data_IF_049131497352
#
_entry.id   IF_049131497352
#
_cell.length_a   1.000
_cell.length_b   1.000
_cell.length_c   1.000
_cell.angle_alpha   90.00
_cell.angle_beta   90.00
_cell.angle_gamma   90.00
#
_symmetry.space_group_name_H-M   'P 1'
#
loop_
_entity.id
_entity.type
_entity.pdbx_description
1 polymer ?
#
# COMPACT_ATOMS: atom_id res chain seq x y z
N UNK A 1 -7.19 8.27 -2.72
CA UNK A 1 -6.31 8.15 -2.43
C UNK A 1 -5.81 7.16 -0.94
N UNK A 2 -4.72 6.08 -1.00
CA UNK A 2 -4.40 5.06 -0.08
C UNK A 2 -3.56 5.83 0.89
N UNK A 3 -3.49 6.12 2.09
CA UNK A 3 -2.51 6.46 2.78
C UNK A 3 -2.11 6.11 4.30
N UNK A 4 -1.44 5.58 4.46
CA UNK A 4 -1.06 5.04 6.24
C UNK A 4 -0.27 5.73 6.66
N UNK A 5 -0.37 5.95 7.95
CA UNK A 5 0.97 6.48 8.78
C UNK A 5 1.46 5.19 9.95
N UNK A 6 3.09 5.18 9.80
CA UNK A 6 3.59 3.91 10.28
C UNK A 6 4.63 4.80 11.30
N UNK A 7 4.06 3.98 12.22
CA UNK A 7 5.44 3.64 13.35
C UNK A 7 6.57 2.94 13.84
N UNK A 8 7.63 3.62 13.63
CA UNK A 8 8.86 2.29 14.18
C UNK A 8 9.52 2.99 15.40
N UNK A 9 10.01 2.85 16.23
CA UNK A 9 11.10 3.48 17.25
C UNK A 9 10.52 4.83 17.74
N UNK A 10 10.86 6.07 17.34
CA UNK A 10 11.24 7.25 17.62
C UNK A 10 10.13 7.83 16.28
N UNK A 11 10.13 7.08 14.63
CA UNK A 11 9.76 7.41 13.71
C UNK A 11 8.54 7.48 13.36
N UNK A 12 7.46 8.64 12.82
CA UNK A 12 6.61 8.48 12.14
C UNK A 12 6.85 8.82 10.58
N UNK A 13 6.07 8.37 9.84
CA UNK A 13 6.11 8.07 8.47
C UNK A 13 4.44 8.71 8.21
N UNK A 14 4.28 9.30 7.06
CA UNK A 14 3.18 8.82 6.02
C UNK A 14 3.58 8.42 4.77
N UNK A 15 2.90 7.55 4.29
CA UNK A 15 3.33 7.24 2.96
C UNK A 15 2.04 8.17 1.91
N UNK A 16 2.53 8.45 0.39
CA UNK A 16 1.82 9.24 -0.10
C UNK A 16 1.93 8.79 -1.44
N UNK A 17 0.45 7.99 -2.16
CA UNK A 17 0.72 7.35 -3.23
C UNK A 17 1.00 8.31 -4.49
N UNK A 18 1.74 7.77 -5.59
CA UNK A 18 2.14 8.58 -6.54
C UNK A 18 1.05 8.60 -7.84
N UNK A 19 0.27 7.61 -7.59
CA UNK A 19 -1.05 7.47 -8.20
C UNK A 19 -2.03 6.41 -7.39
N UNK A 20 -3.50 7.20 -7.57
CA UNK A 20 -4.01 6.72 -6.54
C UNK A 20 -4.78 5.23 -7.14
N UNK A 21 -4.85 4.94 -8.26
CA UNK A 21 -5.32 3.95 -8.32
C UNK A 21 -3.93 2.86 -9.23
N UNK A 22 -3.41 2.30 -8.39
CA UNK A 22 -2.30 1.13 -8.57
C UNK A 22 -2.98 -0.36 -8.14
N UNK A 23 -3.97 -0.74 -8.42
CA UNK A 23 -4.92 -2.21 -8.20
C UNK A 23 -4.31 -3.15 -8.97
N UNK A 24 -4.21 -4.29 -8.70
CA UNK A 24 -3.45 -5.25 -8.87
C UNK A 24 -5.08 -6.41 -9.04
N UNK A 25 -5.55 -6.73 -9.87
CA UNK A 25 -6.46 -7.97 -9.82
C UNK A 25 -5.30 -9.01 -10.21
N UNK A 26 -5.43 -10.59 -9.72
CA UNK A 26 -5.15 -11.84 -10.04
C UNK A 26 -6.46 -12.35 -10.17
N UNK A 27 -6.33 -13.18 -11.04
CA UNK A 27 -7.47 -14.53 -11.37
C UNK A 27 -7.21 -15.64 -11.45
N UNK A 28 -5.72 -16.36 -10.93
CA UNK A 28 -5.27 -17.38 -11.52
C UNK A 28 -4.23 -17.75 -10.92
N UNK A 29 -3.40 -18.77 -9.61
CA UNK A 29 -4.59 -19.74 -9.29
C UNK A 29 -5.46 -19.75 -8.52
N UNK A 30 -5.73 -18.55 -8.08
CA UNK A 30 -6.95 -18.18 -6.67
C UNK A 30 -7.07 -16.29 -6.77
N UNK A 31 -8.16 -15.76 -6.75
CA UNK A 31 -8.35 -14.68 -7.46
C UNK A 31 -7.80 -13.84 -5.80
N UNK A 32 -6.98 -12.85 -6.30
CA UNK A 32 -6.44 -12.26 -4.88
C UNK A 32 -6.29 -10.64 -5.30
N UNK A 33 -6.83 -9.25 -4.75
CA UNK A 33 -6.61 -8.15 -4.77
C UNK A 33 -5.41 -7.53 -4.27
N UNK A 34 -4.74 -7.49 -5.20
CA UNK A 34 -3.47 -6.32 -4.53
C UNK A 34 -3.76 -4.66 -4.69
N UNK A 35 -3.26 -3.97 -4.16
CA UNK A 35 -3.21 -2.79 -3.80
C UNK A 35 -1.38 -2.69 -4.27
N UNK A 36 -1.11 -2.43 -4.97
CA UNK A 36 0.82 -2.07 -4.96
C UNK A 36 1.20 -0.96 -5.92
N UNK A 37 1.75 -0.06 -5.43
CA UNK A 37 2.01 1.20 -5.73
C UNK A 37 3.31 2.02 -5.18
N UNK A 38 3.90 2.79 -6.01
CA UNK A 38 5.03 3.56 -5.89
C UNK A 38 4.37 4.97 -4.80
N UNK A 39 4.96 5.10 -3.43
CA UNK A 39 4.85 6.02 -2.83
C UNK A 39 6.07 6.52 -2.68
N UNK A 40 5.69 8.22 -2.13
CA UNK A 40 6.62 8.91 -1.41
C UNK A 40 5.80 8.52 0.12
N UNK A 41 6.88 9.14 0.74
CA UNK A 41 7.10 9.17 2.30
C UNK A 41 7.40 10.06 2.49
N UNK A 42 6.93 10.75 3.71
CA UNK A 42 7.27 12.39 4.56
C UNK A 42 7.04 11.46 6.00
N UNK A 43 7.74 12.61 6.98
CA UNK A 43 7.44 12.69 8.55
C UNK A 43 8.61 12.64 9.20
N UNK A 44 9.20 12.16 9.99
CA UNK A 44 10.59 12.07 10.61
C UNK A 44 11.44 11.85 9.69
N UNK A 45 11.36 10.86 8.67
CA UNK A 45 11.91 10.68 7.23
C UNK A 45 11.49 10.76 6.40
N UNK A 46 12.36 10.95 5.05
CA UNK A 46 11.48 11.35 3.60
C UNK A 46 12.25 10.57 2.83
N UNK A 47 11.26 9.83 1.79
CA UNK A 47 11.98 9.19 0.35
C UNK A 47 11.06 8.91 -0.54
N UNK A 48 11.08 7.74 -1.10
CA UNK A 48 10.14 6.84 -2.19
C UNK A 48 10.16 5.47 -1.49
N UNK A 49 9.34 4.83 -1.79
CA UNK A 49 8.65 3.39 -1.84
C UNK A 49 8.28 2.77 -2.24
N UNK A 50 7.93 1.30 -2.27
CA UNK A 50 6.61 0.62 -2.79
C UNK A 50 5.61 0.30 -1.50
N UNK A 51 4.53 0.31 -2.05
CA UNK A 51 3.39 -0.45 -0.63
C UNK A 51 2.40 -1.48 -1.47
N UNK A 52 2.32 -2.58 -0.96
CA UNK A 52 1.79 -3.75 -1.01
C UNK A 52 0.67 -3.68 -0.59
N UNK A 53 -0.68 -4.19 -0.30
CA UNK A 53 -1.71 -4.29 0.50
C UNK A 53 -2.70 -5.16 -0.19
N UNK A 54 -2.79 -6.34 0.32
CA UNK A 54 -3.84 -7.15 0.61
C UNK A 54 -5.00 -7.18 1.54
N UNK A 55 -6.22 -7.94 0.99
CA UNK A 55 -7.27 -8.02 1.89
C UNK A 55 -8.14 -6.86 2.41
N UNK A 56 -7.81 -5.98 1.62
CA UNK A 56 -8.56 -4.52 2.11
C UNK A 56 -10.08 -4.96 1.03
N UNK A 57 -9.74 -5.48 -0.10
CA UNK A 57 -11.31 -5.84 -0.81
C UNK A 57 -12.34 -6.49 -0.66
N UNK A 58 -12.28 -7.09 0.96
CA UNK A 58 -13.47 -8.01 1.02
C UNK A 58 -12.54 -9.31 1.04
N UNK A 59 -13.08 -10.04 1.67
CA UNK A 59 -12.99 -11.93 2.44
C UNK A 59 -12.43 -12.17 0.47
N UNK A 60 -11.50 -13.39 0.67
CA UNK A 60 -10.67 -13.60 0.20
C UNK A 60 -12.11 -14.86 0.20
N UNK A 61 -12.62 -15.02 -1.22
CA UNK A 61 -13.84 -16.17 -1.25
C UNK A 61 -12.86 -17.40 -1.65
N UNK A 62 -12.17 -17.98 -0.93
CA UNK A 62 -12.01 -19.09 -1.42
C UNK A 62 -12.54 -20.59 -2.28
#
# INVERSE_FOLDING_TARGET
PVQLEIRFGEHTLRTLPVLDDQELSTSRPAPVVYWEGLVKVEGSLSGRGYLEMTGYAGRLQM
#
